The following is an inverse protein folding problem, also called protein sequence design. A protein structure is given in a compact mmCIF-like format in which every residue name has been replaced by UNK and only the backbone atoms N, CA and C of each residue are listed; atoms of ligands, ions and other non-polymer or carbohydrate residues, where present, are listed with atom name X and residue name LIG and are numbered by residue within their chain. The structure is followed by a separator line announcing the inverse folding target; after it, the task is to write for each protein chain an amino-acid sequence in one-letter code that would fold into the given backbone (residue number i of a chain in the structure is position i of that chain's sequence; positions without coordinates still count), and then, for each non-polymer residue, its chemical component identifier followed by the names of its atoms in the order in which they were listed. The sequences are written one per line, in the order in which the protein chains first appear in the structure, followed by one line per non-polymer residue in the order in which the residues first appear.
data_IF_618368613133
#
_entry.id   IF_618368613133
#
_cell.length_a   1.000
_cell.length_b   1.000
_cell.length_c   1.000
_cell.angle_alpha   90.00
_cell.angle_beta   90.00
_cell.angle_gamma   90.00
#
_symmetry.space_group_name_H-M   'P 1'
#
loop_
_entity.id
_entity.type
_entity.pdbx_description
1 polymer ?
#
# COMPACT_ATOMS: atom_id res chain seq x y z
N UNK A 1 -0.89 -22.58 14.72
CA UNK A 1 -0.99 -22.20 13.12
C UNK A 1 0.50 -23.07 12.63
N UNK A 2 -0.11 -24.28 12.01
CA UNK A 2 0.87 -25.21 10.97
C UNK A 2 1.67 -24.27 10.17
N UNK A 3 2.80 -24.31 10.06
CA UNK A 3 4.24 -23.10 9.15
C UNK A 3 3.68 -23.94 7.69
N UNK A 4 3.72 -23.15 6.85
CA UNK A 4 2.73 -23.29 5.25
C UNK A 4 4.13 -24.24 4.81
N UNK A 5 3.65 -25.23 4.03
CA UNK A 5 4.53 -25.99 3.21
C UNK A 5 5.24 -24.97 2.34
N UNK A 6 6.37 -26.16 1.72
CA UNK A 6 7.19 -25.84 0.92
C UNK A 6 6.68 -25.33 -0.45
N UNK A 7 5.15 -26.32 -0.60
CA UNK A 7 4.16 -26.19 -2.12
C UNK A 7 3.46 -24.64 -2.05
N UNK A 8 3.28 -24.90 -0.43
CA UNK A 8 2.09 -23.26 -0.71
C UNK A 8 2.96 -22.34 -0.67
N UNK A 9 4.33 -22.13 -0.33
CA UNK A 9 5.07 -21.46 -0.57
C UNK A 9 5.27 -20.86 -1.91
N UNK A 10 5.51 -21.93 -2.81
CA UNK A 10 5.87 -22.18 -4.12
C UNK A 10 4.49 -21.40 -5.07
N UNK A 11 3.12 -21.72 -4.66
CA UNK A 11 1.85 -21.49 -5.09
C UNK A 11 1.91 -19.79 -4.84
N UNK A 12 2.23 -19.78 -3.25
CA UNK A 12 1.62 -18.22 -3.33
C UNK A 12 2.48 -17.21 -4.31
N UNK A 13 3.94 -17.46 -4.34
CA UNK A 13 5.14 -16.33 -4.97
C UNK A 13 4.43 -16.60 -6.40
N UNK A 14 3.80 -18.11 -7.12
CA UNK A 14 3.78 -18.24 -8.42
C UNK A 14 2.93 -17.22 -8.87
N UNK A 15 1.69 -16.90 -7.97
CA UNK A 15 0.32 -15.96 -7.98
C UNK A 15 0.78 -14.71 -8.05
N UNK A 16 1.51 -14.50 -6.84
CA UNK A 16 1.87 -12.80 -6.22
C UNK A 16 3.10 -12.05 -7.14
N UNK A 17 3.86 -12.97 -8.09
CA UNK A 17 4.95 -12.43 -9.29
C UNK A 17 4.47 -12.77 -10.65
N UNK A 18 3.37 -13.46 -10.43
CA UNK A 18 2.27 -13.39 -11.87
C UNK A 18 3.11 -14.24 -12.80
N UNK A 19 3.71 -15.65 -12.57
CA UNK A 19 4.54 -16.18 -13.66
C UNK A 19 3.62 -17.33 -13.97
N UNK A 20 4.39 -17.44 -14.96
CA UNK A 20 3.37 -18.09 -16.38
C UNK A 20 3.25 -19.85 -16.39
N UNK A 21 3.12 -20.07 -14.37
CA UNK A 21 3.38 -21.29 -14.26
C UNK A 21 2.36 -21.28 -12.89
N UNK A 22 2.05 -22.60 -12.57
CA UNK A 22 1.31 -22.68 -11.70
C UNK A 22 2.67 -23.14 -10.51
N UNK A 23 1.99 -23.60 -9.18
CA UNK A 23 2.21 -23.80 -7.99
C UNK A 23 2.78 -25.59 -8.10
N UNK A 24 1.97 -26.28 -9.05
CA UNK A 24 1.72 -27.76 -8.84
C UNK A 24 2.45 -28.10 -10.20
N UNK A 25 2.57 -27.32 -11.40
CA UNK A 25 3.61 -27.43 -12.09
C UNK A 25 4.83 -27.43 -11.84
N UNK A 26 5.62 -25.80 -10.72
CA UNK A 26 6.95 -26.36 -10.14
C UNK A 26 7.03 -27.30 -8.95
N UNK A 27 5.89 -27.61 -8.67
CA UNK A 27 6.17 -29.18 -7.58
C UNK A 27 6.49 -30.30 -8.29
N UNK A 28 5.76 -30.59 -9.53
CA UNK A 28 5.98 -31.55 -10.63
C UNK A 28 7.27 -31.36 -11.23
N UNK A 29 8.09 -30.18 -11.40
CA UNK A 29 9.17 -29.98 -12.05
C UNK A 29 10.40 -30.36 -11.05
N UNK A 30 10.10 -29.80 -9.49
CA UNK A 30 10.85 -30.30 -8.39
C UNK A 30 11.38 -31.60 -8.56
N UNK A 31 10.11 -32.61 -8.35
CA UNK A 31 10.16 -34.19 -8.17
C UNK A 31 10.35 -34.44 -9.23
N UNK A 32 10.51 -34.29 -10.21
CA UNK A 32 11.27 -34.56 -12.01
C UNK A 32 12.55 -34.52 -11.50
N UNK A 33 13.08 -33.66 -11.23
CA UNK A 33 14.88 -33.17 -11.39
C UNK A 33 15.27 -33.26 -9.75
N UNK A 34 14.35 -33.82 -8.84
CA UNK A 34 15.05 -34.61 -7.44
C UNK A 34 15.60 -33.72 -6.54
N UNK A 35 15.00 -32.24 -6.77
CA UNK A 35 15.46 -31.49 -6.12
C UNK A 35 15.33 -31.40 -4.55
N UNK A 36 16.03 -31.16 -3.88
CA UNK A 36 16.02 -31.82 -2.13
C UNK A 36 15.56 -30.30 -1.68
N UNK A 37 14.75 -30.39 -0.29
CA UNK A 37 13.84 -29.42 0.81
C UNK A 37 15.15 -28.19 1.12
N UNK A 38 16.55 -28.18 0.50
CA UNK A 38 17.12 -27.49 0.91
C UNK A 38 17.67 -26.28 -0.49
N UNK A 39 17.80 -27.04 -1.45
CA UNK A 39 17.42 -26.73 -2.88
C UNK A 39 15.91 -25.81 -3.04
N UNK A 40 14.79 -26.26 -3.09
CA UNK A 40 13.70 -26.00 -3.28
C UNK A 40 12.91 -24.05 -1.92
N UNK A 41 13.89 -24.64 -0.69
CA UNK A 41 14.11 -23.35 0.29
C UNK A 41 14.70 -22.10 -0.07
N UNK A 42 15.95 -22.91 -1.02
CA UNK A 42 17.04 -21.20 -1.23
C UNK A 42 16.42 -20.56 -2.55
N UNK A 43 15.12 -21.63 -3.12
CA UNK A 43 14.17 -20.98 -4.59
C UNK A 43 13.18 -20.21 -3.78
N UNK A 44 12.70 -20.52 -3.08
CA UNK A 44 11.61 -20.11 -2.31
C UNK A 44 12.22 -18.51 -1.68
N UNK A 45 13.02 -18.55 -1.09
CA UNK A 45 14.26 -17.60 -0.24
C UNK A 45 14.57 -16.52 -1.96
N UNK A 46 14.68 -16.86 -2.64
CA UNK A 46 14.84 -15.93 -4.13
C UNK A 46 13.76 -15.18 -4.47
N UNK A 47 12.87 -15.70 -4.76
CA UNK A 47 11.30 -15.41 -5.06
C UNK A 47 10.54 -14.59 -3.95
N UNK A 48 11.14 -15.00 -2.95
CA UNK A 48 10.26 -13.56 -1.21
C UNK A 48 11.11 -12.61 -1.86
N UNK A 49 12.70 -12.92 -2.07
CA UNK A 49 13.64 -11.20 -1.92
C UNK A 49 12.79 -11.01 -3.47
N UNK A 50 12.48 -11.33 -4.70
CA UNK A 50 12.18 -10.81 -6.02
C UNK A 50 10.64 -10.37 -5.44
N UNK A 51 9.45 -10.79 -4.89
CA UNK A 51 8.71 -10.05 -4.63
C UNK A 51 8.48 -9.20 -3.59
N UNK A 52 9.34 -9.12 -2.65
CA UNK A 52 9.41 -8.05 -1.56
C UNK A 52 9.84 -6.83 -2.29
N UNK A 53 10.59 -6.92 -3.44
CA UNK A 53 11.42 -6.09 -4.44
C UNK A 53 10.14 -4.84 -5.30
N UNK A 54 9.47 -5.95 -6.02
CA UNK A 54 8.29 -5.69 -6.79
C UNK A 54 7.30 -4.82 -5.86
N UNK A 55 6.91 -5.60 -4.74
CA UNK A 55 6.35 -4.87 -3.93
C UNK A 55 6.78 -3.50 -3.59
N UNK A 56 7.80 -3.48 -3.38
CA UNK A 56 8.65 -1.63 -2.95
C UNK A 56 8.13 -0.80 -3.64
N UNK A 57 8.95 -1.36 -4.58
CA UNK A 57 9.35 -0.95 -6.17
C UNK A 57 7.39 -0.03 -6.73
N UNK A 58 6.60 -1.26 -6.88
CA UNK A 58 5.42 -0.47 -6.61
C UNK A 58 4.68 0.58 -5.83
N UNK A 59 4.94 0.53 -4.58
CA UNK A 59 4.66 1.62 -3.42
C UNK A 59 5.62 3.13 -3.71
N UNK A 60 6.98 2.56 -3.84
CA UNK A 60 7.98 4.00 -4.42
C UNK A 60 7.38 4.51 -5.79
N UNK A 61 6.38 3.62 -6.77
CA UNK A 61 6.03 4.18 -7.69
C UNK A 61 4.50 4.69 -7.66
N UNK A 62 3.95 4.57 -6.51
CA UNK A 62 2.14 5.15 -6.15
C UNK A 62 2.77 6.37 -5.29
N UNK A 63 4.01 6.56 -4.71
CA UNK A 63 4.12 7.28 -3.64
C UNK A 63 4.74 8.19 -5.05
N UNK A 64 5.62 8.25 -6.30
CA UNK A 64 6.03 9.42 -6.80
C UNK A 64 4.80 10.18 -7.83
N UNK A 65 3.89 9.39 -8.09
CA UNK A 65 2.75 9.32 -8.67
C UNK A 65 1.59 10.40 -8.21
N UNK A 66 1.58 10.21 -6.85
CA UNK A 66 0.32 10.77 -5.60
C UNK A 66 0.73 11.83 -5.60
N UNK A 67 1.96 12.51 -6.45
CA UNK A 67 2.04 14.60 -5.75
C UNK A 67 1.96 15.05 -4.07
N UNK A 68 2.45 14.10 -3.17
CA UNK A 68 2.23 13.74 -2.19
C UNK A 68 3.67 14.26 -1.41
N UNK A 69 3.65 15.08 -0.72
CA UNK A 69 5.34 16.00 -0.58
C UNK A 69 6.38 14.40 -0.05
N UNK A 70 7.36 14.35 -0.79
CA UNK A 70 8.52 13.46 -0.71
C UNK A 70 9.20 13.69 0.59
N UNK A 71 10.27 15.29 0.50
CA UNK A 71 10.97 15.89 1.23
C UNK A 71 11.14 15.69 2.72
N UNK A 72 9.66 15.94 3.32
CA UNK A 72 9.24 15.80 4.57
C UNK A 72 7.72 15.02 4.26
N UNK A 73 7.58 14.16 4.60
CA UNK A 73 6.63 12.98 4.27
C UNK A 73 5.58 13.46 5.33
N UNK A 74 4.44 13.45 5.20
CA UNK A 74 3.42 13.39 6.45
C UNK A 74 2.79 12.19 6.35
N UNK A 75 2.88 12.09 7.83
CA UNK A 75 2.36 11.14 8.47
C UNK A 75 1.82 10.77 9.67
N UNK A 76 0.96 10.10 9.77
CA UNK A 76 -0.19 10.09 10.98
C UNK A 76 0.18 9.73 12.42
N UNK A 77 1.48 9.50 12.53
CA UNK A 77 2.55 9.28 13.37
C UNK A 77 3.14 10.71 13.84
N UNK A 78 3.32 11.62 12.39
CA UNK A 78 4.32 13.05 12.76
C UNK A 78 3.01 13.62 13.11
N UNK A 79 1.73 13.72 13.18
CA UNK A 79 0.76 14.15 13.49
C UNK A 79 0.57 14.68 15.26
N UNK A 80 0.76 15.60 15.83
CA UNK A 80 0.61 16.11 16.98
C UNK A 80 -1.28 16.02 16.98
N UNK A 81 -1.94 14.91 17.72
CA UNK A 81 -3.19 14.74 18.14
C UNK A 81 -3.86 15.65 19.07
N UNK A 82 -2.58 16.08 20.07
CA UNK A 82 -3.19 16.41 21.65
C UNK A 82 -3.88 17.97 21.10
N UNK A 83 -3.29 18.84 20.21
CA UNK A 83 -4.13 19.97 19.73
C UNK A 83 -5.32 19.98 19.13
N UNK A 84 -5.96 18.87 19.10
CA UNK A 84 -7.54 18.65 18.36
C UNK A 84 -8.12 18.62 19.98
N UNK A 85 -9.01 18.66 20.20
CA UNK A 85 -9.91 18.84 21.02
C UNK A 85 -11.64 18.50 19.87
N UNK A 86 -12.17 17.83 21.19
CA UNK A 86 -14.16 17.62 20.68
C UNK A 86 -13.89 15.83 20.53
N UNK A 87 -15.31 15.73 20.00
CA UNK A 87 -16.03 14.52 19.91
C UNK A 87 -15.29 13.14 18.57
N UNK A 88 -14.89 14.55 17.88
CA UNK A 88 -14.54 13.46 16.47
C UNK A 88 -12.91 12.73 16.67
N UNK A 89 -12.29 13.06 17.59
CA UNK A 89 -10.67 12.58 17.78
C UNK A 89 -10.88 11.27 17.64
N UNK A 90 -11.02 10.22 17.92
CA UNK A 90 -11.48 9.12 17.60
C UNK A 90 -11.41 8.53 16.69
N UNK A 91 -12.22 9.49 15.56
CA UNK A 91 -12.54 8.99 14.05
C UNK A 91 -11.21 9.34 13.33
N UNK A 92 -10.67 10.78 13.70
CA UNK A 92 -9.41 11.19 13.19
C UNK A 92 -8.16 10.21 13.63
N UNK A 93 -8.15 9.79 14.31
CA UNK A 93 -7.17 8.12 15.00
C UNK A 93 -7.91 7.14 13.98
N UNK A 94 -8.73 6.75 13.51
CA UNK A 94 -9.04 6.06 13.39
C UNK A 94 -8.92 5.81 11.59
N UNK A 95 -8.87 7.26 10.91
CA UNK A 95 -8.64 6.74 9.84
C UNK A 95 -7.36 6.35 9.25
N UNK A 96 -6.09 5.94 9.94
CA UNK A 96 -4.97 5.27 9.62
C UNK A 96 -5.38 4.07 8.96
N UNK A 97 -6.99 3.61 9.52
CA UNK A 97 -7.15 2.28 9.57
C UNK A 97 -7.33 1.64 8.11
N UNK A 98 -8.00 3.13 7.00
CA UNK A 98 -8.14 3.39 5.80
C UNK A 98 -9.35 2.32 6.09
N UNK A 99 -10.49 2.18 6.99
CA UNK A 99 -11.90 1.66 6.71
C UNK A 99 -12.60 2.42 5.75
N UNK A 100 -13.04 3.69 5.58
CA UNK A 100 -13.70 4.57 4.77
C UNK A 100 -13.57 4.56 3.24
N UNK A 101 -11.71 4.32 3.08
CA UNK A 101 -11.93 4.35 1.51
C UNK A 101 -12.19 3.00 1.09
N UNK A 102 -11.38 2.05 1.84
CA UNK A 102 -11.97 0.40 1.04
C UNK A 102 -13.43 0.16 1.57
N UNK A 103 -14.33 1.08 2.46
CA UNK A 103 -16.26 0.90 2.24
C UNK A 103 -16.34 2.19 1.37
N UNK A 104 -15.63 2.42 0.13
CA UNK A 104 -16.09 3.33 -0.94
C UNK A 104 -16.33 4.96 -0.42
N UNK A 105 -16.17 5.27 1.27
CA UNK A 105 -16.41 6.26 1.42
C UNK A 105 -16.14 7.80 1.50
N UNK A 106 -16.62 8.42 1.19
CA UNK A 106 -15.96 10.41 1.05
C UNK A 106 -15.52 10.68 2.52
N UNK A 107 -14.49 11.30 2.72
CA UNK A 107 -13.76 11.87 3.59
C UNK A 107 -13.53 13.65 3.25
N UNK A 108 -14.44 14.29 4.60
CA UNK A 108 -14.39 15.67 4.34
C UNK A 108 -13.71 16.00 5.83
N UNK A 109 -12.64 16.87 5.73
CA UNK A 109 -12.25 17.35 7.35
C UNK A 109 -12.14 18.50 6.91
N UNK A 110 -13.33 19.10 8.24
CA UNK A 110 -13.47 20.68 8.29
C UNK A 110 -12.79 21.12 9.91
N UNK A 111 -12.70 22.19 9.62
CA UNK A 111 -12.43 22.79 10.73
C UNK A 111 -11.08 24.20 10.61
N UNK A 112 -11.00 24.69 11.57
CA UNK A 112 -10.11 26.28 12.09
C UNK A 112 -9.28 26.10 10.86
N UNK A 113 -8.80 26.83 10.56
CA UNK A 113 -7.10 27.25 10.03
C UNK A 113 -6.40 26.75 10.70
N UNK A 114 -4.96 26.52 10.78
CA UNK A 114 -3.72 25.59 11.37
C UNK A 114 -3.80 24.76 12.30
N UNK A 115 -5.10 24.22 11.99
CA UNK A 115 -5.51 22.29 12.65
C UNK A 115 -4.87 21.25 12.40
N UNK A 116 -4.48 21.43 10.96
CA UNK A 116 -3.31 20.06 10.30
C UNK A 116 -4.43 19.56 9.23
N UNK A 117 -5.62 20.04 8.53
CA UNK A 117 -6.34 19.31 8.22
C UNK A 117 -5.35 18.85 6.85
N UNK A 118 -4.45 19.55 6.28
CA UNK A 118 -4.02 19.53 4.88
C UNK A 118 -2.80 18.41 5.17
N UNK A 119 -2.20 17.97 7.05
CA UNK A 119 -1.49 17.19 6.99
C UNK A 119 -2.22 15.82 7.14
N UNK A 120 -3.61 15.64 7.86
CA UNK A 120 -4.21 14.74 7.94
C UNK A 120 -4.60 13.98 6.02
N UNK A 121 -5.15 15.01 5.44
CA UNK A 121 -5.17 14.58 4.02
C UNK A 121 -4.28 13.90 3.25
N UNK A 122 -2.95 14.57 3.34
CA UNK A 122 -1.42 14.05 2.99
C UNK A 122 -1.07 12.59 3.60
N UNK A 123 -1.44 12.75 5.00
CA UNK A 123 -1.09 11.14 5.90
C UNK A 123 -2.07 10.30 5.24
N UNK A 124 -2.85 10.12 5.14
CA UNK A 124 -4.22 9.77 4.60
C UNK A 124 -3.61 9.09 3.37
N UNK A 125 -3.77 9.85 2.47
CA UNK A 125 -3.15 9.46 1.28
C UNK A 125 -1.65 8.58 0.83
N UNK A 126 -0.78 9.45 1.38
CA UNK A 126 0.11 8.23 1.53
C UNK A 126 0.09 6.85 2.45
N UNK A 127 -0.78 6.85 3.29
CA UNK A 127 -1.12 5.16 4.01
C UNK A 127 -1.53 4.70 3.13
N UNK A 128 -2.71 5.11 1.81
CA UNK A 128 -3.41 4.49 1.27
C UNK A 128 -2.23 4.04 0.04
N UNK A 129 -1.01 4.90 -0.66
CA UNK A 129 -0.03 4.91 -1.40
C UNK A 129 0.47 3.44 -0.69
N UNK A 130 1.00 3.43 0.58
CA UNK A 130 1.44 2.24 1.15
C UNK A 130 0.70 1.21 1.13
N UNK A 131 -0.71 1.23 1.17
CA UNK A 131 -1.02 -0.14 0.83
C UNK A 131 -1.92 -0.44 -0.57
N UNK A 132 -1.10 0.05 -1.43
CA UNK A 132 -1.16 -0.31 -2.69
C UNK A 132 -2.35 0.30 -3.70
N UNK A 133 -2.88 1.17 -3.20
CA UNK A 133 -4.15 2.05 -4.04
C UNK A 133 -3.35 3.42 -4.82
N UNK A 134 -3.76 3.78 -5.66
CA UNK A 134 -3.55 4.86 -6.19
C UNK A 134 -4.11 5.69 -6.09
N UNK A 135 -3.39 7.21 -5.25
CA UNK A 135 -3.39 8.01 -4.88
C UNK A 135 -3.18 9.25 -5.82
N UNK A 136 -4.11 10.71 -5.74
CA UNK A 136 -3.42 11.74 -6.31
C UNK A 136 -3.68 12.76 -5.46
N UNK A 137 -2.68 13.69 -5.13
CA UNK A 137 -2.89 14.88 -4.19
C UNK A 137 -2.76 16.03 -5.43
N UNK A 138 -4.23 16.34 -5.14
CA UNK A 138 -4.31 17.88 -5.81
C UNK A 138 -4.92 18.93 -5.10
N UNK A 139 -4.55 20.29 -5.22
CA UNK A 139 -5.58 21.51 -4.71
C UNK A 139 -6.46 21.33 -5.74
N UNK A 140 -7.93 22.33 -4.57
CA UNK A 140 -8.85 22.46 -5.43
C UNK A 140 -9.18 23.49 -6.76
N UNK A 141 -7.97 24.58 -6.89
CA UNK A 141 -7.92 25.11 -7.90
C UNK A 141 -6.87 24.33 -9.08
N UNK A 142 -6.36 23.63 -9.31
CA UNK A 142 -5.77 22.81 -10.23
C UNK A 142 -6.89 21.67 -10.54
N UNK A 143 -7.58 21.23 -9.69
CA UNK A 143 -8.83 20.52 -10.35
C UNK A 143 -9.81 20.65 -11.33
N UNK A 144 -10.12 22.40 -10.61
CA UNK A 144 -11.15 23.49 -11.53
C UNK A 144 -10.90 23.88 -12.98
N UNK A 145 -8.99 23.54 -12.97
CA UNK A 145 -8.29 24.48 -14.18
C UNK A 145 -8.11 22.58 -15.22
N UNK A 146 -8.10 21.66 -14.18
CA UNK A 146 -7.92 20.25 -15.34
C UNK A 146 -9.43 20.15 -15.70
N UNK A 147 -10.62 20.32 -14.98
CA UNK A 147 -11.72 20.10 -15.24
C UNK A 147 -12.34 21.01 -16.81
N UNK A 148 -12.40 22.04 -16.49
CA UNK A 148 -11.82 23.11 -17.86
C UNK A 148 -11.42 22.94 -19.06
N UNK A 149 -10.28 22.06 -18.91
CA UNK A 149 -9.61 21.83 -20.23
C UNK A 149 -10.21 20.61 -20.54
N UNK A 150 -11.23 20.00 -20.18
CA UNK A 150 -11.89 18.89 -20.66
C UNK A 150 -13.16 18.82 -21.00
N UNK A 151 -13.79 20.39 -21.03
CA UNK A 151 -15.56 20.87 -21.60
C UNK A 151 -15.09 21.57 -23.38
#
# INVERSE_FOLDING_TARGET
MTEPSIYDLMTKYSRDLKLDFDGKELAAFALENKYTDSQLKAVIGLLKCIDEKKHTTAINTLLRLSRLPRKVPKTFESYDFSRIHGKDVGALKALSSLAEVNAGKNIALIGPPGVGKTHLAQAYGRACCLNGMKTYFLKASELREKLRLRA
#
